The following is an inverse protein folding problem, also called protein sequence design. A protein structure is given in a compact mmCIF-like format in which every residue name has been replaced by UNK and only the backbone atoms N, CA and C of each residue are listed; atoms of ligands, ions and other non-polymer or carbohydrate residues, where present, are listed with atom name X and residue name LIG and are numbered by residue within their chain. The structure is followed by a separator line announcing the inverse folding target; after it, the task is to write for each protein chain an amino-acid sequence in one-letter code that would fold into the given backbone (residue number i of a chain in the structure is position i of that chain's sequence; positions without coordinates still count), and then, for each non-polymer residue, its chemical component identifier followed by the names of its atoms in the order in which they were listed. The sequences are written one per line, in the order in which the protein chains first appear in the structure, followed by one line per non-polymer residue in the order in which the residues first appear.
data_IF_053057912005
#
_entry.id   IF_053057912005
#
_cell.length_a   1.000
_cell.length_b   1.000
_cell.length_c   1.000
_cell.angle_alpha   90.00
_cell.angle_beta   90.00
_cell.angle_gamma   90.00
#
_symmetry.space_group_name_H-M   'P 1'
#
loop_
_entity.id
_entity.type
_entity.pdbx_description
1 polymer ?
#
# COMPACT_ATOMS: atom_id res chain seq x y z
N UNK A 1 6.12 -11.06 -1.75
CA UNK A 1 5.61 -9.62 -0.73
C UNK A 1 6.45 -8.96 -1.71
N UNK A 2 5.68 -7.89 -1.18
CA UNK A 2 6.19 -6.55 -2.16
C UNK A 2 6.11 -5.29 -1.07
N UNK A 3 6.65 -4.28 -1.12
CA UNK A 3 7.03 -3.21 -0.08
C UNK A 3 6.68 -2.04 -1.22
N UNK A 4 5.73 -1.23 -0.99
CA UNK A 4 5.59 -0.08 -1.70
C UNK A 4 6.16 0.85 -0.75
N UNK A 5 7.65 1.23 -0.76
CA UNK A 5 8.23 2.38 -0.18
C UNK A 5 8.07 3.77 -0.04
N UNK A 6 6.97 4.84 0.02
CA UNK A 6 6.66 5.90 0.24
C UNK A 6 7.38 7.11 0.97
N UNK A 7 8.34 6.57 1.42
CA UNK A 7 9.63 7.22 2.16
C UNK A 7 10.18 8.70 1.30
N UNK A 8 9.89 9.63 2.26
CA UNK A 8 10.41 10.69 1.03
C UNK A 8 12.42 11.61 0.90
N UNK A 9 13.07 10.38 2.49
CA UNK A 9 14.36 10.64 2.41
C UNK A 9 14.66 9.17 2.63
N UNK A 10 15.97 9.53 2.89
CA UNK A 10 17.23 8.18 3.42
C UNK A 10 16.41 8.11 4.83
N UNK A 11 16.58 8.80 5.82
CA UNK A 11 16.45 9.00 7.12
C UNK A 11 15.17 8.57 7.40
N UNK A 12 13.44 8.67 6.45
CA UNK A 12 12.52 8.05 6.67
C UNK A 12 12.63 6.57 5.88
N UNK A 13 13.30 5.91 5.03
CA UNK A 13 13.18 4.56 4.61
C UNK A 13 13.82 3.72 5.55
N UNK A 14 14.67 3.94 6.31
CA UNK A 14 15.82 3.28 7.59
C UNK A 14 14.93 1.85 7.93
N UNK A 15 14.04 2.13 8.72
CA UNK A 15 12.68 0.91 9.44
C UNK A 15 12.47 0.62 8.19
N UNK A 16 12.18 1.18 7.03
CA UNK A 16 11.33 0.14 5.52
C UNK A 16 12.50 -0.64 5.33
N UNK A 17 13.57 -0.12 5.80
CA UNK A 17 14.82 -1.34 4.35
C UNK A 17 15.20 -2.37 6.01
N UNK A 18 15.42 -2.11 6.96
CA UNK A 18 15.37 -3.00 8.14
C UNK A 18 14.16 -3.89 7.76
N UNK A 19 12.85 -3.41 7.87
CA UNK A 19 12.07 -4.88 7.45
C UNK A 19 11.86 -5.26 6.51
N UNK A 20 12.32 -4.85 5.25
CA UNK A 20 12.90 -5.77 3.93
C UNK A 20 14.04 -6.18 3.67
N UNK A 21 14.51 -5.98 4.88
CA UNK A 21 16.18 -7.18 5.50
C UNK A 21 15.61 -8.12 5.95
N UNK A 22 14.85 -7.91 7.14
CA UNK A 22 14.23 -9.37 8.28
C UNK A 22 13.33 -10.17 7.82
N UNK A 23 12.78 -9.97 6.62
CA UNK A 23 11.36 -10.17 6.00
C UNK A 23 12.55 -11.31 4.96
N UNK A 24 13.49 -10.51 4.62
CA UNK A 24 14.58 -11.47 3.26
C UNK A 24 15.19 -13.02 4.09
N UNK A 25 15.58 -12.40 5.30
CA UNK A 25 16.60 -13.20 6.51
C UNK A 25 15.95 -14.14 6.91
N UNK A 26 14.13 -13.62 7.10
CA UNK A 26 13.14 -14.82 7.47
C UNK A 26 12.89 -15.67 6.66
N UNK A 27 13.55 -15.87 5.21
CA UNK A 27 13.33 -16.48 3.73
C UNK A 27 11.97 -16.58 3.22
N UNK A 28 11.47 -15.16 2.90
CA UNK A 28 10.82 -14.58 2.12
C UNK A 28 11.53 -13.97 1.04
N UNK A 29 10.21 -14.13 -0.46
CA UNK A 29 11.21 -13.13 -1.39
C UNK A 29 10.35 -12.20 -0.99
N UNK A 30 11.02 -10.79 -1.34
CA UNK A 30 11.22 -9.82 -0.80
C UNK A 30 10.96 -8.38 -2.29
N UNK A 31 10.18 -8.46 -2.78
CA UNK A 31 10.46 -7.10 -3.52
C UNK A 31 10.05 -6.02 -3.29
N UNK A 32 11.46 -4.62 -3.22
CA UNK A 32 11.37 -3.75 -2.49
C UNK A 32 11.65 -2.68 -3.23
N UNK A 33 10.27 -1.67 -3.66
CA UNK A 33 10.08 -0.51 -4.30
C UNK A 33 10.36 0.65 -3.31
N UNK A 34 11.62 1.86 -3.90
CA UNK A 34 11.98 2.35 -2.86
C UNK A 34 10.62 3.94 -4.08
N UNK A 35 10.11 4.32 -4.10
CA UNK A 35 8.64 5.10 -4.93
C UNK A 35 9.68 6.44 -4.96
N UNK A 36 10.41 7.16 -4.34
CA UNK A 36 10.99 8.26 -4.46
C UNK A 36 12.26 8.62 -5.50
N UNK A 37 12.70 7.02 -5.84
CA UNK A 37 13.74 6.64 -7.12
C UNK A 37 12.95 6.33 -8.10
N UNK A 38 11.58 6.40 -8.59
CA UNK A 38 10.98 6.15 -9.85
C UNK A 38 10.62 7.91 -10.09
N UNK A 39 9.99 7.90 -11.57
CA UNK A 39 9.70 8.96 -11.83
C UNK A 39 8.65 8.55 -12.70
N UNK A 40 7.47 8.60 -11.49
CA UNK A 40 6.10 8.29 -11.95
C UNK A 40 5.33 9.55 -12.20
N UNK A 41 4.49 9.99 -13.04
CA UNK A 41 3.60 10.46 -13.39
C UNK A 41 2.43 10.74 -12.22
N UNK A 42 1.72 11.72 -12.21
CA UNK A 42 -0.08 11.86 -11.50
C UNK A 42 -1.08 11.22 -12.13
N UNK A 43 -1.74 10.60 -11.78
CA UNK A 43 -2.93 10.00 -12.61
C UNK A 43 -3.38 11.26 -13.14
N UNK A 44 -4.03 11.24 -14.42
CA UNK A 44 -4.36 12.47 -14.96
C UNK A 44 -5.98 12.42 -15.38
N UNK A 45 -6.61 11.30 -14.63
CA UNK A 45 -8.00 11.42 -14.71
C UNK A 45 -9.01 10.91 -15.94
N UNK A 46 -7.74 10.40 -17.06
CA UNK A 46 -8.27 10.71 -18.28
C UNK A 46 -9.39 8.94 -18.52
N UNK A 47 -8.98 8.21 -17.87
CA UNK A 47 -10.20 6.92 -17.36
C UNK A 47 -9.95 5.67 -18.70
N UNK A 48 -8.72 6.07 -18.98
CA UNK A 48 -8.19 5.20 -20.68
C UNK A 48 -7.88 3.94 -20.12
N UNK A 49 -7.39 3.35 -18.66
CA UNK A 49 -7.19 2.24 -18.18
C UNK A 49 -8.50 1.35 -17.84
N UNK A 50 -9.75 2.21 -18.28
CA UNK A 50 -11.02 1.27 -18.23
C UNK A 50 -11.42 1.83 -19.53
N UNK A 51 -11.71 2.23 -20.65
CA UNK A 51 -12.16 2.41 -21.87
C UNK A 51 -11.35 2.12 -22.91
N UNK A 52 -10.09 2.77 -23.25
CA UNK A 52 -9.30 2.21 -24.04
C UNK A 52 -8.62 1.05 -24.24
N UNK A 53 -8.01 1.17 -22.94
CA UNK A 53 -7.06 -0.02 -22.38
C UNK A 53 -7.16 -0.71 -20.90
N UNK A 54 -8.31 -1.47 -20.91
CA UNK A 54 -8.90 -1.92 -20.33
C UNK A 54 -7.43 -2.83 -19.03
N UNK A 55 -7.44 -2.00 -17.75
CA UNK A 55 -5.97 -2.58 -16.90
C UNK A 55 -4.62 -1.92 -17.08
N UNK A 56 -4.57 -1.07 -18.16
CA UNK A 56 -3.76 -0.63 -18.48
C UNK A 56 -3.26 0.80 -18.52
N UNK A 57 -2.75 1.50 -18.12
CA UNK A 57 -2.01 3.31 -17.65
C UNK A 57 -1.68 3.51 -19.13
N UNK A 58 -2.30 4.57 -19.62
CA UNK A 58 -1.41 4.63 -21.11
C UNK A 58 -0.03 5.18 -20.87
N UNK A 59 0.24 5.98 -19.72
CA UNK A 59 1.29 6.58 -19.48
C UNK A 59 2.79 5.74 -19.02
N UNK A 60 3.72 5.34 -20.29
CA UNK A 60 4.84 4.10 -19.98
C UNK A 60 5.93 4.70 -18.73
N UNK A 61 6.04 4.58 -17.57
CA UNK A 61 6.80 5.13 -16.90
C UNK A 61 7.40 4.11 -15.75
N UNK A 62 7.20 2.85 -16.28
CA UNK A 62 6.81 1.37 -15.09
C UNK A 62 6.16 1.99 -14.09
N UNK A 63 4.99 2.44 -13.83
CA UNK A 63 3.92 1.65 -12.84
C UNK A 63 3.14 0.79 -13.54
N UNK A 64 3.11 0.26 -14.45
CA UNK A 64 2.64 -0.97 -15.03
C UNK A 64 3.12 -2.43 -14.16
N UNK A 65 4.61 -2.31 -14.28
CA UNK A 65 5.30 -2.82 -13.53
C UNK A 65 5.46 -2.93 -11.95
N UNK A 66 4.99 -2.09 -11.52
CA UNK A 66 4.43 -1.86 -9.82
C UNK A 66 3.21 -2.77 -9.70
N UNK A 67 1.94 -2.24 -10.90
CA UNK A 67 0.96 -3.11 -10.72
C UNK A 67 0.96 -4.61 -11.16
N UNK A 68 1.78 -5.00 -11.74
CA UNK A 68 2.20 -6.44 -11.69
C UNK A 68 2.68 -6.64 -10.78
N UNK A 69 3.34 -6.09 -9.85
CA UNK A 69 4.20 -6.98 -8.93
C UNK A 69 3.27 -6.89 -7.69
N UNK A 70 2.24 -5.82 -7.40
CA UNK A 70 1.13 -5.75 -6.50
C UNK A 70 -0.05 -6.91 -6.54
N UNK A 71 -0.35 -7.09 -7.99
CA UNK A 71 -1.14 -8.32 -8.09
C UNK A 71 -0.63 -9.79 -8.22
N UNK A 72 0.93 -9.99 -7.91
CA UNK A 72 1.53 -10.90 -8.33
C UNK A 72 1.82 -11.23 -6.66
N UNK A 73 2.21 -10.62 -5.80
CA UNK A 73 2.28 -10.06 -4.72
C UNK A 73 1.06 -11.52 -3.36
N UNK A 74 1.40 -12.25 -2.51
CA UNK A 74 0.60 -12.87 -1.59
C UNK A 74 0.60 -11.58 -0.43
N UNK A 75 1.00 -10.59 -0.20
CA UNK A 75 0.91 -9.75 0.93
C UNK A 75 1.70 -8.10 0.43
N UNK A 76 1.26 -7.17 -0.03
CA UNK A 76 1.77 -6.12 -0.25
C UNK A 76 1.88 -5.07 0.98
N UNK A 77 2.96 -4.61 1.03
CA UNK A 77 3.29 -3.47 2.45
C UNK A 77 3.03 -2.02 1.74
N UNK A 78 2.47 -1.19 2.37
CA UNK A 78 2.07 0.09 1.64
C UNK A 78 3.01 0.79 3.17
N UNK A 79 3.88 1.22 2.69
CA UNK A 79 5.11 2.35 3.74
C UNK A 79 5.43 3.55 3.69
N UNK A 80 5.18 4.41 4.37
CA UNK A 80 5.28 5.73 4.52
C UNK A 80 4.82 6.61 5.44
N UNK A 81 5.33 8.18 5.83
CA UNK A 81 4.54 9.12 6.50
C UNK A 81 3.43 9.30 5.94
N UNK A 82 2.46 9.26 7.46
CA UNK A 82 1.18 9.94 7.01
C UNK A 82 1.38 11.43 7.11
N UNK A 83 0.92 11.98 6.16
CA UNK A 83 0.94 13.69 5.40
C UNK A 83 -0.46 14.44 5.23
N UNK A 84 -0.59 14.97 5.83
CA UNK A 84 -2.26 15.75 6.34
C UNK A 84 -3.53 14.40 6.28
N UNK A 85 -3.09 13.30 7.27
CA UNK A 85 -3.69 12.22 7.10
C UNK A 85 -4.10 11.37 5.84
N UNK A 86 -3.33 11.76 4.67
CA UNK A 86 -3.39 11.10 3.66
C UNK A 86 -1.60 10.08 3.78
N UNK A 87 -1.93 9.56 2.09
CA UNK A 87 -0.34 9.29 1.91
C UNK A 87 0.92 10.00 1.88
N UNK A 88 2.10 9.71 1.56
CA UNK A 88 2.61 10.64 0.84
C UNK A 88 2.60 10.63 -0.43
N UNK A 89 3.00 12.03 -1.09
CA UNK A 89 2.70 11.87 -2.59
C UNK A 89 2.95 10.49 -3.52
N UNK A 90 4.59 10.40 -3.23
CA UNK A 90 4.74 9.03 -4.02
C UNK A 90 4.06 7.85 -3.68
N UNK A 91 3.14 7.79 -2.60
CA UNK A 91 2.75 6.53 -2.74
C UNK A 91 1.06 6.32 -3.34
N UNK A 92 0.27 8.27 -3.47
CA UNK A 92 -0.64 8.21 -3.79
C UNK A 92 -0.63 8.37 -5.43
N UNK A 93 0.08 8.39 -6.14
CA UNK A 93 1.06 8.33 -7.23
C UNK A 93 0.86 7.11 -7.96
N UNK A 94 0.94 5.78 -7.24
CA UNK A 94 1.25 4.98 -7.71
C UNK A 94 -0.40 4.08 -7.08
N UNK A 95 -1.12 4.66 -5.93
CA UNK A 95 -2.57 4.13 -5.92
C UNK A 95 -3.32 4.77 -6.65
N UNK A 96 -3.27 5.69 -7.00
CA UNK A 96 -4.31 6.22 -7.87
C UNK A 96 -4.68 5.99 -9.32
N UNK A 97 -3.39 5.52 -9.53
CA UNK A 97 -3.06 4.42 -10.63
C UNK A 97 -3.31 3.28 -10.74
N UNK A 98 -3.57 2.81 -9.48
CA UNK A 98 -4.19 0.95 -9.28
C UNK A 98 -5.69 1.37 -10.23
N UNK A 99 -6.29 2.37 -10.47
CA UNK A 99 -7.48 2.40 -10.96
C UNK A 99 -7.73 1.56 -12.23
N UNK A 100 -6.43 1.45 -12.73
CA UNK A 100 -6.52 0.31 -13.37
C UNK A 100 -6.28 -1.44 -13.38
N UNK A 101 -6.41 -1.79 -12.26
CA UNK A 101 -6.73 -2.85 -11.06
C UNK A 101 -8.03 -3.51 -10.84
N UNK A 102 -9.07 -2.14 -10.88
CA UNK A 102 -10.01 -2.29 -10.51
C UNK A 102 -11.13 -2.18 -11.83
N UNK A 103 -12.43 -2.31 -11.90
CA UNK A 103 -12.94 -2.38 -12.95
C UNK A 103 -13.96 -1.00 -12.51
N UNK A 104 -14.73 -0.32 -13.56
CA UNK A 104 -15.67 1.10 -13.45
C UNK A 104 -16.65 0.39 -13.02
N UNK A 105 -17.51 -0.47 -13.17
CA UNK A 105 -18.49 -0.99 -12.43
C UNK A 105 -18.39 -1.17 -11.01
N UNK A 106 -19.93 -1.07 -10.21
CA UNK A 106 -20.19 -0.59 -8.67
C UNK A 106 -20.52 -1.87 -8.45
N UNK A 107 -20.13 -2.58 -7.22
CA UNK A 107 -20.95 -3.46 -6.33
C UNK A 107 -20.97 -2.98 -4.75
N UNK A 108 -22.11 -3.68 -4.19
CA UNK A 108 -22.33 -3.55 -2.91
C UNK A 108 -20.99 -4.15 -2.01
N UNK A 109 -21.08 -4.35 -0.64
CA UNK A 109 -19.78 -4.47 -0.13
C UNK A 109 -20.10 -4.24 1.43
N UNK A 110 -21.15 -4.72 1.89
CA UNK A 110 -21.91 -4.48 3.10
C UNK A 110 -22.70 -3.32 3.11
N UNK A 111 -22.66 -2.15 4.12
CA UNK A 111 -23.23 -0.70 3.61
C UNK A 111 -22.86 -0.34 2.78
N UNK A 112 -21.60 -0.65 1.93
CA UNK A 112 -20.50 0.09 1.51
C UNK A 112 -20.73 -0.34 -0.27
N UNK A 113 -20.38 0.85 -1.07
CA UNK A 113 -20.04 0.44 -2.42
C UNK A 113 -18.50 0.66 -2.54
N UNK A 114 -18.16 -0.22 -3.49
CA UNK A 114 -16.81 -0.80 -4.22
C UNK A 114 -17.17 -1.11 -5.57
N UNK A 115 -16.03 -0.24 -6.14
CA UNK A 115 -15.51 -1.24 -7.38
C UNK A 115 -15.71 -2.63 -7.41
N UNK A 116 -15.84 -3.06 -8.77
CA UNK A 116 -15.89 -4.30 -8.79
C UNK A 116 -14.28 -5.04 -9.57
N UNK A 117 -14.03 -6.16 -9.18
CA UNK A 117 -12.75 -6.64 -9.02
C UNK A 117 -12.84 -6.66 -10.30
N UNK A 118 -11.01 -6.61 -10.77
CA UNK A 118 -10.77 -7.14 -12.38
C UNK A 118 -10.49 -8.56 -12.13
N UNK A 119 -9.64 -8.82 -11.08
CA UNK A 119 -8.50 -9.94 -10.73
C UNK A 119 -9.46 -10.88 -9.58
N UNK A 120 -8.91 -12.20 -9.73
CA UNK A 120 -9.38 -13.37 -9.04
C UNK A 120 -8.82 -13.08 -7.74
N UNK A 121 -7.32 -12.92 -8.05
CA UNK A 121 -6.66 -12.48 -6.73
C UNK A 121 -6.19 -11.06 -6.36
N UNK A 122 -5.87 -10.89 -5.13
CA UNK A 122 -5.64 -9.65 -4.33
C UNK A 122 -4.64 -9.89 -3.39
N UNK A 123 -3.51 -9.19 -3.31
CA UNK A 123 -3.06 -8.83 -1.90
C UNK A 123 -3.42 -9.08 -0.74
N UNK A 124 -2.79 -9.35 0.17
CA UNK A 124 -3.31 -8.86 1.75
C UNK A 124 -2.29 -7.57 1.69
N UNK A 125 -2.92 -6.55 2.56
CA UNK A 125 -2.38 -5.56 2.83
C UNK A 125 -2.17 -5.27 4.12
N UNK A 126 -0.92 -4.87 4.38
CA UNK A 126 0.27 -4.30 5.43
C UNK A 126 -0.04 -2.89 5.18
N UNK A 127 -0.42 -2.27 5.89
CA UNK A 127 -0.36 -0.54 5.95
C UNK A 127 0.14 0.11 6.89
N UNK A 128 1.55 0.71 6.47
CA UNK A 128 2.69 1.86 7.82
C UNK A 128 2.40 2.52 7.75
N UNK A 129 1.64 3.59 8.67
CA UNK A 129 1.67 5.08 8.55
C UNK A 129 3.01 5.17 9.86
N UNK A 130 3.88 5.81 9.33
CA UNK A 130 4.78 6.49 10.45
C UNK A 130 4.51 7.95 10.74
N UNK A 131 4.50 8.21 11.89
CA UNK A 131 3.60 9.27 12.41
C UNK A 131 3.93 9.13 13.81
N UNK A 132 4.15 10.64 14.65
CA UNK A 132 5.08 10.33 15.72
C UNK A 132 3.85 10.55 16.92
N UNK A 133 2.15 10.91 16.11
CA UNK A 133 1.11 11.16 17.11
C UNK A 133 0.20 9.99 16.28
N UNK A 134 0.51 8.59 16.44
CA UNK A 134 -0.86 8.05 16.36
C UNK A 134 -2.32 7.80 16.49
N UNK A 135 -2.15 9.01 18.01
CA UNK A 135 -3.67 9.00 18.22
C UNK A 135 -4.24 10.31 17.47
N UNK A 136 -3.64 10.58 16.90
CA UNK A 136 -4.07 12.16 16.39
C UNK A 136 -5.04 12.37 15.18
N UNK A 137 -5.35 13.56 14.72
CA UNK A 137 -6.72 13.38 13.95
C UNK A 137 -5.74 13.28 12.74
N UNK A 138 -4.67 13.42 12.25
CA UNK A 138 -4.28 12.70 10.84
C UNK A 138 -4.26 10.90 10.67
N UNK A 139 -3.78 10.36 11.62
CA UNK A 139 -3.63 9.22 12.21
C UNK A 139 -4.95 8.36 11.93
N UNK A 140 -5.92 9.55 12.96
CA UNK A 140 -7.51 9.31 12.69
C UNK A 140 -7.93 8.79 11.08
N UNK A 141 -7.44 9.81 10.22
CA UNK A 141 -8.46 10.10 8.60
C UNK A 141 -7.42 9.36 8.05
N UNK A 142 -6.34 8.92 8.33
CA UNK A 142 -5.04 7.99 7.71
C UNK A 142 -5.70 6.89 7.60
N UNK A 143 -6.14 6.01 8.99
CA UNK A 143 -6.79 5.02 8.96
C UNK A 143 -8.20 4.74 8.81
N UNK A 144 -9.10 5.37 8.36
CA UNK A 144 -9.97 5.42 7.66
C UNK A 144 -9.83 5.39 5.94
N UNK A 145 -8.87 6.36 5.27
CA UNK A 145 -8.64 6.07 4.23
C UNK A 145 -7.90 4.56 3.55
N UNK A 146 -6.80 4.35 4.87
CA UNK A 146 -6.26 3.20 4.18
C UNK A 146 -7.52 1.89 4.36
N UNK A 147 -8.42 1.74 5.26
CA UNK A 147 -9.08 0.76 4.85
C UNK A 147 -10.28 0.98 3.90
N UNK A 148 -10.65 1.63 3.53
CA UNK A 148 -11.73 2.35 2.85
C UNK A 148 -10.45 1.83 1.34
N UNK A 149 -9.50 2.09 0.83
CA UNK A 149 -8.88 1.82 -0.15
C UNK A 149 -8.81 0.25 -0.03
N UNK A 150 -8.26 -0.68 1.16
CA UNK A 150 -8.04 -1.97 1.17
C UNK A 150 -9.03 -2.30 0.69
N UNK A 151 -10.92 -1.77 0.99
CA UNK A 151 -12.05 -2.35 0.19
C UNK A 151 -12.26 -2.24 -1.36
N UNK A 152 -11.52 -1.38 -1.41
CA UNK A 152 -11.98 -1.10 -2.97
C UNK A 152 -10.87 -1.77 -4.27
N UNK A 153 -9.64 -2.23 -3.30
CA UNK A 153 -8.68 -2.90 -3.86
C UNK A 153 -9.04 -4.51 -3.57
N UNK A 154 -9.69 -5.14 -2.83
CA UNK A 154 -10.39 -6.22 -2.75
C UNK A 154 -9.37 -6.86 -1.95
N UNK A 155 -8.80 -6.05 -1.04
CA UNK A 155 -7.56 -7.09 0.16
C UNK A 155 -8.40 -7.91 0.65
N UNK A 156 -8.15 -9.09 1.00
CA UNK A 156 -8.84 -10.06 2.08
C UNK A 156 -8.42 -10.08 3.24
N UNK A 157 -7.72 -9.02 3.37
CA UNK A 157 -7.18 -8.60 4.67
C UNK A 157 -6.18 -7.41 4.83
N UNK A 158 -6.82 -6.73 5.50
CA UNK A 158 -5.94 -5.34 5.73
C UNK A 158 -5.48 -5.52 7.52
N UNK A 159 -4.11 -5.04 7.37
CA UNK A 159 -3.51 -4.97 8.54
C UNK A 159 -2.75 -3.38 8.47
N UNK A 160 -3.08 -2.34 10.24
CA UNK A 160 -3.19 -0.93 9.52
C UNK A 160 -2.12 -1.24 11.10
N UNK A 161 -0.52 -0.40 10.63
CA UNK A 161 0.40 -0.02 12.43
C UNK A 161 0.76 1.03 12.11
N UNK A 162 0.96 2.11 12.88
CA UNK A 162 1.94 3.08 13.02
C UNK A 162 2.74 2.84 13.76
N UNK A 163 4.00 3.76 13.41
CA UNK A 163 5.53 3.30 14.23
C UNK A 163 6.02 5.00 14.02
N UNK A 164 6.98 5.47 15.07
CA UNK A 164 7.76 5.93 15.16
C UNK A 164 8.67 6.48 13.97
N UNK A 165 8.91 8.14 13.79
CA UNK A 165 9.86 8.05 12.77
C UNK A 165 11.22 7.55 13.11
N UNK A 166 11.73 6.82 14.74
CA UNK A 166 12.77 6.46 14.91
C UNK A 166 11.96 5.15 15.92
N UNK A 167 11.19 4.02 15.22
CA UNK A 167 11.14 3.08 15.90
C UNK A 167 12.33 2.19 16.99
N UNK A 168 11.41 2.04 17.73
CA UNK A 168 12.53 1.11 18.75
C UNK A 168 12.84 -0.09 17.96
N UNK A 169 13.65 -1.19 18.58
CA UNK A 169 14.38 -2.16 17.39
C UNK A 169 13.16 -3.15 18.11
N UNK A 170 12.18 -3.33 19.51
CA UNK A 170 11.02 -3.90 19.54
C UNK A 170 10.14 -3.55 18.21
N UNK A 171 10.17 -2.31 18.11
CA UNK A 171 8.70 -2.08 17.25
C UNK A 171 8.92 -2.57 15.68
N UNK A 172 10.65 -2.25 15.72
CA UNK A 172 10.56 -2.72 13.95
C UNK A 172 10.45 -4.86 14.11
N UNK A 173 10.65 -5.43 15.23
CA UNK A 173 10.70 -6.54 15.17
C UNK A 173 9.09 -6.88 15.00
N UNK A 174 8.18 -6.30 16.24
CA UNK A 174 6.86 -6.22 16.12
C UNK A 174 6.32 -6.33 14.50
N UNK A 175 6.77 -4.94 13.79
CA UNK A 175 5.84 -5.05 12.28
C UNK A 175 6.62 -5.83 11.71
N UNK A 176 8.01 -6.41 11.77
CA UNK A 176 7.98 -7.88 10.95
C UNK A 176 7.29 -8.83 11.38
N UNK A 177 7.03 -9.13 12.35
CA UNK A 177 5.82 -10.28 12.56
C UNK A 177 4.76 -9.92 11.87
N UNK A 178 4.43 -8.76 12.58
CA UNK A 178 2.54 -8.31 12.21
C UNK A 178 2.47 -8.82 9.87
N UNK A 179 3.80 -8.28 9.45
CA UNK A 179 3.76 -8.78 8.04
C UNK A 179 3.49 -10.15 7.56
N UNK A 180 4.69 -11.16 8.61
CA UNK A 180 4.79 -12.45 8.37
C UNK A 180 3.08 -13.22 8.72
N UNK A 181 2.82 -12.83 10.13
CA UNK A 181 1.58 -13.64 10.91
C UNK A 181 0.64 -12.47 11.20
N UNK A 182 -0.47 -12.88 10.57
CA UNK A 182 -1.55 -11.85 10.63
C UNK A 182 -1.84 -12.03 12.08
N UNK A 183 -2.43 -11.00 12.75
CA UNK A 183 -3.20 -11.46 13.77
C UNK A 183 -4.36 -11.80 13.40
N UNK A 184 -4.89 -12.79 14.96
CA UNK A 184 -5.89 -13.47 14.39
C UNK A 184 -7.50 -12.07 14.78
N UNK A 185 -7.71 -12.06 13.71
CA UNK A 185 -9.19 -11.13 14.03
C UNK A 185 -10.06 -12.23 15.25
N UNK A 186 -9.78 -11.45 16.00
CA UNK A 186 -11.35 -11.50 17.09
C UNK A 186 -12.62 -11.26 16.19
N UNK A 187 -13.38 -12.67 16.49
CA UNK A 187 -14.91 -12.76 16.10
C UNK A 187 -15.87 -11.53 16.65
#
# INVERSE_FOLDING_TARGET
MLILDGSRTEAEDTACLDLARRLTEGGHQVQHERLRDRKLGYCQGCFGCWVEHPGRCKTDDGHAEIGRAFMAADVAVLYGPVTFGGYSAALEKVLDRFLGLIMPFFQKYGDITRHTARHARHPRLVVVGVTDDPHGTDARTFRKLAMRNAVNLHAPRVDLRFIDRAPTESARADLARCVIEPEAVAA
#
